data_IF_583987452026
#
_entry.id   IF_583987452026
#
_cell.length_a   1.000
_cell.length_b   1.000
_cell.length_c   1.000
_cell.angle_alpha   90.00
_cell.angle_beta   90.00
_cell.angle_gamma   90.00
#
_symmetry.space_group_name_H-M   'P 1'
#
loop_
_entity.id
_entity.type
_entity.pdbx_description
1 polymer ?
#
# COMPACT_ATOMS: atom_id res chain seq x y z
N UNK A 1 -17.36 8.52 12.86
CA UNK A 1 -17.02 7.10 14.21
C UNK A 1 -15.81 7.42 15.07
N UNK A 2 -15.77 7.48 16.25
CA UNK A 2 -14.88 7.66 17.43
C UNK A 2 -13.88 7.08 16.70
N UNK A 3 -12.64 8.04 17.08
CA UNK A 3 -11.26 7.15 16.55
C UNK A 3 -11.16 6.56 18.44
N UNK A 4 -9.81 5.48 18.30
CA UNK A 4 -9.16 5.37 19.48
C UNK A 4 -8.71 6.60 19.72
N UNK A 5 -7.96 6.54 21.22
CA UNK A 5 -7.03 7.27 21.71
C UNK A 5 -5.65 7.63 21.19
N UNK A 6 -5.62 6.12 20.90
CA UNK A 6 -4.16 5.23 20.49
C UNK A 6 -4.96 3.72 19.76
N UNK A 7 -4.54 3.76 18.66
CA UNK A 7 -4.20 2.41 17.52
C UNK A 7 -4.38 1.33 18.49
N UNK A 8 -5.59 0.33 18.02
CA UNK A 8 -4.87 -0.87 18.66
C UNK A 8 -4.54 -1.64 17.41
N UNK A 9 -2.90 -2.07 17.49
CA UNK A 9 -2.32 -2.30 16.76
C UNK A 9 -2.11 -4.24 16.63
N UNK A 10 -1.86 -4.75 15.65
CA UNK A 10 -1.90 -6.52 15.63
C UNK A 10 -0.94 -7.03 14.06
N UNK A 11 -0.08 -7.93 14.31
CA UNK A 11 0.92 -8.86 13.45
C UNK A 11 -0.44 -9.75 12.70
N UNK A 12 -0.22 -9.66 11.49
CA UNK A 12 -1.51 -10.03 10.97
C UNK A 12 -0.91 -10.56 9.63
N UNK A 13 -1.48 -12.10 9.02
CA UNK A 13 -1.48 -12.26 7.34
C UNK A 13 -2.59 -13.19 7.23
N UNK A 14 -2.94 -13.23 5.75
CA UNK A 14 -4.21 -14.55 5.36
C UNK A 14 -3.43 -15.53 5.56
N UNK A 15 -4.31 -16.19 6.12
CA UNK A 15 -4.30 -17.62 5.95
C UNK A 15 -3.85 -18.52 5.07
N UNK A 16 -4.29 -18.38 4.12
CA UNK A 16 -4.66 -18.71 2.19
C UNK A 16 -3.25 -18.15 1.59
N UNK A 17 -2.34 -19.10 1.29
CA UNK A 17 -0.71 -18.96 1.50
C UNK A 17 -0.55 -18.52 0.37
N UNK A 18 -1.59 -18.67 -0.76
CA UNK A 18 -1.80 -18.05 -2.13
C UNK A 18 -1.49 -16.66 -2.01
N UNK A 19 -2.63 -16.30 -1.32
CA UNK A 19 -2.76 -14.40 -0.97
C UNK A 19 -1.47 -14.23 -0.50
N UNK A 20 -0.75 -14.42 0.82
CA UNK A 20 0.13 -14.43 1.46
C UNK A 20 1.32 -13.76 0.70
N UNK A 21 1.74 -14.67 -0.64
CA UNK A 21 2.85 -14.53 -1.31
C UNK A 21 2.61 -13.78 -2.59
N UNK A 22 1.80 -14.04 -3.16
CA UNK A 22 1.10 -12.80 -4.37
C UNK A 22 0.75 -10.63 -3.70
N UNK A 23 1.22 -10.97 -2.63
CA UNK A 23 0.86 -9.84 -1.42
C UNK A 23 2.28 -9.08 -1.04
N UNK A 24 2.68 -7.73 -1.11
CA UNK A 24 3.35 -7.22 -0.76
C UNK A 24 4.49 -7.68 0.57
N UNK A 25 3.24 -7.80 1.69
CA UNK A 25 3.19 -8.14 3.30
C UNK A 25 2.33 -9.75 3.44
N UNK A 26 1.58 -9.21 4.47
CA UNK A 26 1.01 -10.16 4.85
C UNK A 26 -0.50 -10.80 3.86
N UNK A 27 -0.60 -9.63 2.90
CA UNK A 27 -2.02 -10.18 2.33
C UNK A 27 -3.81 -9.36 2.60
N UNK A 28 -3.50 -8.77 4.15
CA UNK A 28 -4.61 -8.27 4.86
C UNK A 28 -5.29 -7.88 3.64
N UNK A 29 -5.08 -6.74 2.74
CA UNK A 29 -5.94 -5.74 2.08
C UNK A 29 -6.99 -6.84 1.05
N UNK A 30 -6.09 -7.81 0.39
CA UNK A 30 -6.64 -8.56 -0.13
C UNK A 30 -8.00 -9.74 0.85
N UNK A 31 -7.97 -10.14 1.79
CA UNK A 31 -8.69 -10.50 2.56
C UNK A 31 -9.97 -9.52 2.76
N UNK A 32 -9.34 -8.43 3.31
CA UNK A 32 -10.67 -7.56 3.81
C UNK A 32 -11.57 -6.95 2.69
N UNK A 33 -10.64 -7.26 0.95
CA UNK A 33 -11.36 -6.70 -0.35
C UNK A 33 -12.35 -7.69 -0.61
N UNK A 34 -12.10 -8.50 -0.36
CA UNK A 34 -12.77 -9.98 -0.95
C UNK A 34 -14.17 -10.36 0.13
N UNK A 35 -14.01 -10.16 1.03
CA UNK A 35 -14.98 -9.75 2.19
C UNK A 35 -16.29 -8.61 1.87
N UNK A 36 -15.45 -7.14 1.74
CA UNK A 36 -16.62 -6.47 0.72
C UNK A 36 -17.02 -6.98 -0.52
N UNK A 37 -16.22 -7.45 -1.23
CA UNK A 37 -16.75 -8.32 -2.39
C UNK A 37 -18.17 -8.90 -2.71
N UNK A 38 -17.58 -9.61 -1.38
CA UNK A 38 -18.66 -10.81 -1.56
C UNK A 38 -20.08 -10.67 -0.51
N UNK A 39 -20.17 -9.75 0.15
CA UNK A 39 -20.79 -8.90 0.53
C UNK A 39 -21.79 -7.98 -0.53
N UNK A 40 -21.09 -7.98 -2.06
CA UNK A 40 -21.74 -6.90 -3.00
C UNK A 40 -21.34 -5.83 -2.75
N UNK A 41 -20.70 -5.17 -2.08
CA UNK A 41 -19.50 -4.20 -2.03
C UNK A 41 -19.01 -3.83 -2.98
N UNK A 42 -18.69 -2.70 -2.81
CA UNK A 42 -17.23 -2.06 -3.91
C UNK A 42 -16.19 -1.66 -3.66
N UNK A 43 -14.70 -1.79 -4.09
CA UNK A 43 -13.43 -1.35 -3.35
C UNK A 43 -13.17 -0.79 -4.57
N UNK A 44 -12.44 0.38 -4.08
CA UNK A 44 -11.72 1.51 -4.53
C UNK A 44 -9.74 1.28 -4.01
N UNK A 45 -9.15 1.16 -5.35
CA UNK A 45 -7.71 0.70 -4.98
C UNK A 45 -6.97 1.24 -6.48
N UNK A 46 -5.90 1.09 -5.90
CA UNK A 46 -4.87 1.38 -7.20
C UNK A 46 -4.26 0.39 -8.06
N UNK A 47 -4.70 0.67 -9.63
CA UNK A 47 -4.23 -0.57 -10.63
C UNK A 47 -3.07 0.44 -11.27
N UNK A 48 -2.33 -0.56 -12.20
CA UNK A 48 -1.53 0.09 -13.35
C UNK A 48 -2.36 0.49 -14.48
N UNK A 49 -1.77 1.49 -14.72
CA UNK A 49 -2.66 1.94 -15.93
C UNK A 49 -1.29 2.18 -16.94
N UNK A 50 -2.01 1.46 -18.51
CA UNK A 50 -0.86 1.15 -19.47
C UNK A 50 -1.24 2.35 -20.64
N UNK A 51 -3.00 2.58 -20.82
CA UNK A 51 -3.43 3.24 -22.03
C UNK A 51 -2.39 4.21 -22.92
N UNK A 52 -1.80 4.90 -21.99
CA UNK A 52 -0.74 5.93 -23.05
C UNK A 52 0.78 5.72 -22.30
N UNK A 53 0.99 6.02 -21.15
CA UNK A 53 2.54 6.18 -20.43
C UNK A 53 2.29 5.05 -19.16
N UNK A 54 3.35 4.31 -18.63
CA UNK A 54 3.03 3.35 -17.06
C UNK A 54 2.46 3.86 -16.30
N UNK A 55 1.56 4.65 -15.62
CA UNK A 55 1.35 5.42 -14.68
C UNK A 55 0.18 4.40 -13.84
N UNK A 56 0.06 5.30 -12.53
CA UNK A 56 -1.15 4.26 -11.83
C UNK A 56 -1.73 5.06 -11.33
N UNK A 57 -3.36 4.56 -10.92
CA UNK A 57 -4.69 5.45 -10.59
C UNK A 57 -5.44 4.36 -9.88
N UNK A 58 -6.55 5.46 -9.40
CA UNK A 58 -7.11 4.59 -8.65
C UNK A 58 -8.63 4.21 -9.66
N UNK A 59 -8.73 2.79 -9.46
CA UNK A 59 -10.41 2.13 -9.86
C UNK A 59 -11.03 1.33 -9.16
N UNK A 60 -12.46 1.40 -9.49
CA UNK A 60 -13.47 0.89 -8.97
C UNK A 60 -13.66 -0.56 -9.57
N UNK A 61 -13.66 -1.25 -8.55
CA UNK A 61 -14.16 -3.01 -8.98
C UNK A 61 -15.43 -3.37 -7.45
N UNK A 62 -16.15 -4.06 -8.38
CA UNK A 62 -17.20 -5.05 -8.17
C UNK A 62 -17.34 -6.31 -8.06
N UNK A 63 -16.48 -7.12 -8.19
CA UNK A 63 -16.37 -8.31 -8.87
C UNK A 63 -14.74 -8.46 -8.10
N UNK A 64 -14.36 -10.50 -8.21
CA UNK A 64 -13.41 -10.65 -7.54
C UNK A 64 -12.29 -10.72 -8.15
N UNK A 65 -12.67 -11.39 -9.54
CA UNK A 65 -11.70 -11.93 -10.68
C UNK A 65 -10.51 -10.66 -11.00
N UNK A 66 -11.08 -9.52 -10.85
CA UNK A 66 -10.44 -8.21 -11.13
C UNK A 66 -9.50 -7.72 -9.49
N UNK A 67 -9.60 -8.07 -8.40
CA UNK A 67 -8.94 -8.00 -7.29
C UNK A 67 -7.57 -8.37 -7.41
N UNK A 68 -7.11 -8.83 -8.01
CA UNK A 68 -5.88 -9.05 -8.44
C UNK A 68 -4.92 -7.63 -9.09
N UNK A 69 -5.79 -6.47 -9.54
CA UNK A 69 -5.16 -5.63 -10.24
C UNK A 69 -4.73 -4.85 -9.25
N UNK A 70 -5.13 -4.61 -8.44
CA UNK A 70 -5.25 -3.98 -6.91
C UNK A 70 -3.74 -4.65 -6.01
N UNK A 71 -3.35 -5.73 -6.36
CA UNK A 71 -2.37 -6.19 -5.45
C UNK A 71 -0.74 -5.98 -6.01
N UNK A 72 -0.05 -5.59 -4.75
CA UNK A 72 0.98 -5.65 -4.69
C UNK A 72 1.40 -4.01 -4.74
N UNK A 73 2.62 -3.11 -3.79
CA UNK A 73 2.65 -2.01 -3.90
C UNK A 73 3.02 -1.08 -4.64
N UNK A 74 2.83 -0.32 -5.29
CA UNK A 74 3.25 0.51 -6.41
C UNK A 74 3.89 2.26 -5.94
N UNK A 75 4.95 2.03 -6.02
CA UNK A 75 6.03 3.25 -5.57
C UNK A 75 5.94 4.38 -6.84
N UNK A 76 4.19 4.96 -6.70
CA UNK A 76 4.33 6.11 -8.02
C UNK A 76 2.98 6.64 -6.86
N UNK A 77 2.97 8.11 -7.04
CA UNK A 77 1.74 8.52 -7.31
C UNK A 77 0.50 8.28 -8.04
N UNK A 78 -0.20 7.73 -6.98
CA UNK A 78 -1.58 7.36 -8.01
C UNK A 78 -2.32 8.77 -8.47
N UNK A 79 -2.74 9.09 -9.37
CA UNK A 79 -3.86 9.82 -9.83
C UNK A 79 -5.41 9.10 -9.27
N UNK A 80 -6.14 10.03 -8.50
CA UNK A 80 -7.46 9.95 -7.73
C UNK A 80 -8.51 9.68 -9.30
N UNK A 81 -8.48 10.47 -10.34
CA UNK A 81 -8.95 10.95 -11.43
C UNK A 81 -10.51 11.12 -10.42
N UNK A 82 -11.95 10.75 -11.04
CA UNK A 82 -13.06 10.72 -10.42
C UNK A 82 -13.32 9.42 -9.36
N UNK A 83 -12.53 8.93 -9.00
CA UNK A 83 -12.70 8.10 -7.80
C UNK A 83 -13.49 8.61 -6.78
N UNK A 84 -13.42 9.82 -5.91
CA UNK A 84 -13.97 10.45 -4.99
C UNK A 84 -15.14 11.22 -5.12
N UNK A 85 -15.64 11.18 -6.71
CA UNK A 85 -16.98 11.74 -7.02
C UNK A 85 -17.89 10.64 -7.07
N UNK A 86 -17.15 9.14 -7.37
CA UNK A 86 -17.89 7.71 -8.11
C UNK A 86 -17.65 7.32 -6.69
N UNK A 87 -17.04 7.16 -5.67
CA UNK A 87 -17.38 6.69 -4.18
C UNK A 87 -18.70 7.26 -3.68
N UNK A 88 -18.55 8.70 -3.47
CA UNK A 88 -19.51 9.70 -3.19
C UNK A 88 -21.26 9.58 -3.59
N UNK A 89 -21.15 8.90 -4.87
CA UNK A 89 -22.42 7.99 -5.93
C UNK A 89 -22.44 6.71 -5.22
N UNK A 90 -21.72 5.70 -4.72
CA UNK A 90 -21.90 4.47 -4.70
C UNK A 90 -22.22 4.44 -3.46
N UNK A 91 -21.95 5.44 -2.41
CA UNK A 91 -22.40 5.84 -1.07
C UNK A 91 -24.05 6.22 -0.94
N UNK A 92 -24.32 7.25 -1.75
CA UNK A 92 -25.41 7.59 -2.11
C UNK A 92 -26.71 6.44 -2.65
N UNK A 93 -26.38 5.92 -3.18
CA UNK A 93 -27.02 4.45 -3.61
C UNK A 93 -26.80 2.83 -2.37
N UNK A 94 -26.24 3.17 -1.35
CA UNK A 94 -26.90 2.40 -0.25
C UNK A 94 -25.15 1.29 -0.44
N UNK A 95 -24.25 1.33 -1.10
CA UNK A 95 -23.62 0.20 -1.15
C UNK A 95 -22.14 0.39 -0.32
N UNK A 96 -21.72 -0.74 0.65
CA UNK A 96 -20.94 -0.58 1.08
C UNK A 96 -19.31 -0.47 0.37
N UNK A 97 -18.49 0.52 0.44
CA UNK A 97 -17.04 1.03 0.09
C UNK A 97 -16.02 0.69 1.10
N UNK A 98 -15.27 0.05 0.08
CA UNK A 98 -13.65 -0.07 1.05
C UNK A 98 -13.25 0.92 -0.33
N UNK A 99 -11.90 1.75 0.54
CA UNK A 99 -11.23 2.45 0.04
C UNK A 99 -10.18 2.15 0.44
N UNK A 100 -8.77 1.85 -0.18
CA UNK A 100 -7.37 2.11 -0.21
C UNK A 100 -6.38 2.90 -0.95
N UNK A 101 -5.87 3.83 0.15
CA UNK A 101 -4.96 4.51 -0.53
C UNK A 101 -3.76 5.50 0.33
N UNK A 102 -2.88 6.17 0.07
CA UNK A 102 -2.17 6.81 1.09
C UNK A 102 -3.07 7.94 2.16
N UNK A 103 -2.30 8.33 3.31
CA UNK A 103 -2.86 9.01 4.16
C UNK A 103 -3.57 10.21 3.82
N UNK A 104 -2.51 11.51 2.73
CA UNK A 104 -2.94 12.14 1.97
C UNK A 104 -4.28 12.05 0.93
N UNK A 105 -4.86 11.06 0.53
CA UNK A 105 -5.53 10.69 -0.01
C UNK A 105 -6.62 10.48 0.60
N UNK A 106 -6.73 9.72 1.76
CA UNK A 106 -7.71 9.20 2.66
C UNK A 106 -8.05 10.41 3.32
N UNK A 107 -7.11 11.44 3.74
CA UNK A 107 -7.69 12.54 4.29
C UNK A 107 -8.36 13.44 3.60
N UNK A 108 -7.91 13.56 2.30
CA UNK A 108 -8.90 14.25 0.95
C UNK A 108 -9.95 13.75 0.18
N UNK A 109 -9.94 12.33 0.28
CA UNK A 109 -11.23 11.54 0.91
C UNK A 109 -12.44 11.83 1.61
N UNK A 110 -11.79 12.00 2.79
CA UNK A 110 -12.94 12.72 4.18
C UNK A 110 -13.29 14.26 3.77
N UNK A 111 -12.29 15.50 3.33
CA UNK A 111 -12.47 16.19 2.59
C UNK A 111 -13.87 16.64 2.23
N UNK A 112 -13.40 15.79 0.73
CA UNK A 112 -14.29 15.75 -0.22
C UNK A 112 -15.78 15.20 0.35
N UNK A 113 -15.97 14.56 1.06
CA UNK A 113 -16.77 13.18 1.82
C UNK A 113 -18.07 14.93 2.79
N UNK A 114 -17.39 15.74 3.26
CA UNK A 114 -17.60 16.83 3.89
C UNK A 114 -18.47 15.54 5.40
N UNK A 115 -18.97 14.80 5.24
CA UNK A 115 -19.78 13.74 6.26
C UNK A 115 -18.94 12.54 6.65
N UNK A 116 -19.27 11.68 7.85
CA UNK A 116 -19.32 10.77 7.81
C UNK A 116 -20.00 9.67 7.61
N UNK A 117 -19.95 8.43 6.51
CA UNK A 117 -20.66 7.65 6.02
C UNK A 117 -20.08 6.03 6.63
N UNK A 118 -21.52 5.35 7.10
CA UNK A 118 -21.44 4.38 7.86
C UNK A 118 -21.10 3.15 6.93
N UNK A 119 -21.37 3.25 5.54
CA UNK A 119 -21.39 2.32 4.77
C UNK A 119 -19.79 2.52 3.92
N UNK A 120 -18.57 3.42 4.28
CA UNK A 120 -17.23 3.76 3.88
C UNK A 120 -16.39 3.32 5.03
N UNK A 121 -15.81 2.17 4.67
CA UNK A 121 -14.62 2.06 4.91
C UNK A 121 -12.97 2.41 4.43
N UNK A 122 -11.62 3.26 5.39
CA UNK A 122 -11.48 3.35 4.70
C UNK A 122 -9.90 3.08 5.25
N UNK A 123 -8.67 2.23 4.20
CA UNK A 123 -7.88 1.84 4.46
C UNK A 123 -6.65 2.51 4.08
N UNK A 124 -6.08 3.28 5.16
CA UNK A 124 -4.46 3.73 4.71
C UNK A 124 -3.41 2.72 4.62
N UNK A 125 -2.58 3.13 4.35
CA UNK A 125 -1.11 2.58 3.87
C UNK A 125 0.22 3.24 4.83
N UNK A 126 1.20 2.54 5.02
CA UNK A 126 2.23 3.34 5.85
C UNK A 126 2.86 3.59 4.55
N UNK A 127 2.89 4.82 4.21
CA UNK A 127 3.60 5.98 3.71
C UNK A 127 4.75 6.13 3.73
N UNK A 128 5.79 5.68 3.00
CA UNK A 128 7.04 6.14 2.76
C UNK A 128 7.65 7.52 2.22
N UNK A 129 6.65 8.18 0.98
CA UNK A 129 6.66 8.97 0.41
C UNK A 129 5.97 8.59 -1.23
N UNK A 130 6.10 9.58 -2.29
CA UNK A 130 5.63 9.37 -3.46
C UNK A 130 7.59 9.69 -4.33
N UNK A 131 7.74 8.88 -5.20
CA UNK A 131 9.15 9.13 -5.85
C UNK A 131 8.91 10.17 -7.38
N UNK A 132 9.11 11.38 -7.74
CA UNK A 132 9.30 12.08 -8.64
C UNK A 132 8.88 11.13 -10.13
N UNK A 133 7.51 11.47 -10.42
CA UNK A 133 7.13 10.80 -11.89
C UNK A 133 8.71 10.90 -12.80
N UNK A 134 8.87 12.02 -12.74
CA UNK A 134 10.42 12.79 -14.10
C UNK A 134 11.44 11.13 -13.77
N UNK A 135 11.78 11.00 -12.78
CA UNK A 135 12.64 9.92 -12.61
C UNK A 135 12.59 8.61 -12.64
N UNK A 136 10.85 8.31 -12.62
CA UNK A 136 10.11 7.35 -12.84
C UNK A 136 10.43 6.73 -14.56
N UNK A 137 9.88 7.71 -14.68
CA UNK A 137 9.89 8.28 -16.57
C UNK A 137 11.23 7.61 -17.43
N UNK A 138 11.87 8.45 -16.34
CA UNK A 138 13.22 8.10 -16.49
C UNK A 138 14.19 6.91 -16.55
N UNK A 139 13.78 6.17 -15.41
CA UNK A 139 14.41 5.00 -15.28
C UNK A 139 13.69 3.57 -16.11
N UNK A 140 12.14 4.32 -16.47
CA UNK A 140 11.32 2.83 -17.22
C UNK A 140 11.95 3.35 -18.76
N UNK A 141 12.19 4.52 -19.42
CA UNK A 141 12.99 4.76 -20.43
C UNK A 141 14.00 4.19 -20.82
N UNK A 142 15.30 4.10 -19.55
CA UNK A 142 16.48 3.52 -19.87
C UNK A 142 16.32 1.78 -19.90
N UNK A 143 15.37 1.53 -19.33
CA UNK A 143 14.95 0.15 -19.36
C UNK A 143 14.82 -0.68 -20.38
N UNK A 144 13.85 0.16 -20.88
CA UNK A 144 12.80 -0.26 -22.47
C UNK A 144 14.14 -0.05 -23.57
N UNK A 145 14.89 1.20 -23.76
CA UNK A 145 16.03 1.30 -24.47
C UNK A 145 16.79 0.09 -24.31
N UNK A 146 17.26 0.21 -23.36
CA UNK A 146 18.18 -1.43 -22.96
C UNK A 146 18.09 -2.66 -23.38
N UNK A 147 16.92 -2.71 -23.43
CA UNK A 147 15.96 -4.00 -23.72
C UNK A 147 15.34 -4.39 -24.82
N UNK A 148 14.80 -3.10 -25.20
CA UNK A 148 14.06 -3.30 -26.31
C UNK A 148 12.79 -3.94 -25.61
N UNK A 149 12.37 -4.00 -24.52
CA UNK A 149 11.20 -4.22 -24.01
C UNK A 149 10.18 -3.48 -23.43
N UNK A 150 9.06 -3.10 -23.52
CA UNK A 150 8.35 -1.87 -23.03
C UNK A 150 7.45 -2.66 -21.92
N UNK A 151 7.58 -2.01 -20.93
CA UNK A 151 6.93 -2.78 -19.34
C UNK A 151 5.29 -2.33 -19.33
N UNK A 152 5.09 -3.06 -19.14
CA UNK A 152 3.25 -3.29 -18.70
C UNK A 152 3.11 -3.15 -17.19
N UNK A 153 3.91 -3.36 -16.13
CA UNK A 153 3.67 -3.76 -15.11
C UNK A 153 5.08 -3.46 -14.10
N UNK A 154 5.39 -3.15 -12.59
CA UNK A 154 6.12 -3.64 -11.97
C UNK A 154 6.02 -4.32 -10.53
N UNK A 155 6.32 -5.35 -10.45
CA UNK A 155 6.03 -6.15 -9.00
C UNK A 155 7.46 -5.09 -8.19
N UNK A 156 7.33 -4.30 -7.22
CA UNK A 156 8.46 -3.71 -6.72
C UNK A 156 8.45 -4.76 -5.05
N UNK A 157 7.90 -5.22 -4.73
CA UNK A 157 7.72 -6.35 -3.76
C UNK A 157 8.08 -8.15 -3.66
N UNK A 158 7.97 -8.06 -4.94
CA UNK A 158 8.66 -9.49 -5.25
C UNK A 158 8.97 -10.54 -4.51
N UNK A 159 8.66 -11.67 -4.03
CA UNK A 159 9.26 -12.37 -2.78
C UNK A 159 10.00 -13.67 -3.04
N UNK A 160 10.58 -13.96 -4.53
CA UNK A 160 11.49 -14.89 -4.91
C UNK A 160 12.37 -14.83 -4.74
N UNK A 161 12.96 -13.76 -3.34
CA UNK A 161 14.20 -14.20 -2.71
C UNK A 161 13.71 -13.96 -1.09
N UNK A 162 12.53 -13.78 -0.29
CA UNK A 162 11.99 -13.89 0.53
C UNK A 162 11.50 -12.25 0.73
N UNK A 163 10.84 -12.32 1.95
CA UNK A 163 9.87 -10.88 1.85
C UNK A 163 10.92 -9.88 2.86
N UNK A 164 11.78 -10.12 3.57
CA UNK A 164 12.86 -9.19 4.01
C UNK A 164 14.00 -8.70 2.79
N UNK A 165 14.04 -9.48 1.55
CA UNK A 165 14.92 -9.47 0.98
C UNK A 165 13.95 -9.50 -0.84
N UNK A 166 13.15 -8.94 -0.69
CA UNK A 166 12.26 -8.55 -1.68
C UNK A 166 13.35 -8.53 -3.25
N UNK A 167 12.26 -8.50 -4.21
CA UNK A 167 12.70 -8.09 -5.31
C UNK A 167 11.91 -7.01 -6.43
N UNK A 168 12.47 -6.51 -7.19
CA UNK A 168 11.86 -5.99 -8.16
C UNK A 168 11.53 -6.90 -9.50
N UNK A 169 10.21 -6.73 -9.90
CA UNK A 169 10.10 -7.44 -11.06
C UNK A 169 9.71 -7.12 -12.24
N UNK A 170 9.94 -6.99 -13.32
CA UNK A 170 9.62 -5.88 -14.08
C UNK A 170 8.48 -6.80 -15.26
N UNK A 171 7.31 -6.65 -15.27
CA UNK A 171 6.12 -7.46 -16.47
C UNK A 171 6.46 -6.80 -18.23
N UNK A 172 6.33 -7.46 -19.20
CA UNK A 172 6.34 -6.97 -20.32
C UNK A 172 5.31 -6.96 -20.73
N UNK A 173 5.06 -5.55 -22.04
CA UNK A 173 3.52 -5.90 -22.95
C UNK A 173 3.55 -7.02 -23.77
N UNK A 174 4.38 -8.16 -24.05
CA UNK A 174 4.66 -9.23 -24.76
C UNK A 174 4.40 -10.42 -23.73
N UNK A 175 4.22 -10.01 -22.83
CA UNK A 175 3.57 -11.27 -21.17
C UNK A 175 5.04 -11.55 -20.68
N UNK A 176 6.09 -11.35 -21.55
CA UNK A 176 7.65 -12.03 -20.97
C UNK A 176 7.92 -11.52 -19.68
N UNK A 177 8.58 -11.40 -18.19
CA UNK A 177 8.94 -10.72 -17.56
C UNK A 177 10.32 -10.83 -17.34
N UNK A 178 10.84 -9.98 -16.52
CA UNK A 178 12.48 -9.76 -15.86
C UNK A 178 12.95 -11.11 -14.78
N UNK A 179 13.94 -11.14 -14.80
CA UNK A 179 14.28 -11.40 -13.56
C UNK A 179 14.25 -10.45 -12.31
N UNK A 180 13.89 -11.57 -11.37
CA UNK A 180 13.94 -10.93 -10.33
C UNK A 180 15.11 -9.92 -9.52
N UNK A 181 15.49 -8.98 -9.20
CA UNK A 181 16.44 -7.69 -9.05
C UNK A 181 16.32 -7.36 -7.48
N UNK A 182 16.96 -8.10 -6.43
CA UNK A 182 16.68 -7.79 -5.22
C UNK A 182 17.28 -6.16 -5.22
N UNK A 183 16.08 -5.68 -4.29
CA UNK A 183 15.94 -3.98 -4.39
C UNK A 183 16.87 -3.43 -3.82
N UNK A 184 17.96 -3.55 -3.56
CA UNK A 184 19.77 -2.85 -3.16
C UNK A 184 19.83 -3.14 -4.65
N UNK A 185 20.06 -3.52 -5.23
CA UNK A 185 20.57 -3.83 -7.05
C UNK A 185 19.91 -2.61 -8.00
N UNK A 186 18.29 -2.34 -7.29
CA UNK A 186 17.40 -1.79 -8.14
C UNK A 186 17.97 0.02 -7.76
N UNK A 187 17.96 0.10 -9.15
CA UNK A 187 18.60 2.23 -9.09
C UNK A 187 17.30 2.93 -8.55
N UNK A 188 16.28 2.61 -8.79
CA UNK A 188 14.97 3.00 -8.73
C UNK A 188 14.81 2.82 -7.10
N UNK A 189 15.16 1.76 -6.54
CA UNK A 189 14.51 1.80 -4.87
C UNK A 189 16.03 2.08 -4.07
N UNK A 190 16.65 1.82 -4.93
CA UNK A 190 17.70 2.78 -3.90
C UNK A 190 17.26 4.40 -3.86
N UNK A 191 17.60 4.63 -4.64
CA UNK A 191 17.05 6.19 -5.03
C UNK A 191 15.72 6.53 -4.06
N UNK A 192 14.72 6.04 -4.02
CA UNK A 192 13.47 5.76 -3.58
C UNK A 192 14.02 5.88 -1.59
N UNK A 193 14.55 5.21 -1.54
CA UNK A 193 14.30 4.25 -0.20
C UNK A 193 15.70 5.16 0.65
N UNK A 194 16.56 6.04 -0.19
CA UNK A 194 17.58 6.71 0.37
C UNK A 194 16.74 8.41 0.52
N UNK A 195 15.21 8.66 0.50
CA UNK A 195 14.79 10.03 0.51
C UNK A 195 14.92 10.58 -0.29
N UNK A 196 15.68 10.80 -1.48
CA UNK A 196 16.52 11.55 -2.63
C UNK A 196 15.61 11.99 -3.81
N UNK A 197 14.54 11.20 -3.76
CA UNK A 197 13.54 11.32 -5.36
C UNK A 197 12.17 11.47 -5.07
N UNK A 198 12.25 11.71 -3.68
CA UNK A 198 10.63 12.25 -3.35
C UNK A 198 9.89 13.48 -3.90
N UNK A 199 8.49 13.73 -4.14
CA UNK A 199 8.13 14.95 -4.06
C UNK A 199 8.49 15.84 -2.57
N UNK A 200 8.02 17.03 -3.15
CA UNK A 200 8.57 18.23 -1.81
C UNK A 200 7.40 18.08 -1.03
N UNK A 201 6.68 17.96 -1.73
CA UNK A 201 5.50 18.00 -0.04
C UNK A 201 5.56 16.65 0.18
N UNK A 202 6.18 15.86 0.02
CA UNK A 202 6.39 14.22 1.10
C UNK A 202 7.27 15.04 2.23
N UNK A 203 8.25 15.98 1.87
CA UNK A 203 9.07 16.37 3.14
C UNK A 203 8.67 16.66 4.57
N UNK A 204 7.32 17.52 3.96
CA UNK A 204 6.91 17.84 4.26
C UNK A 204 5.34 17.80 4.86
N UNK A 205 5.12 16.53 4.79
CA UNK A 205 3.83 15.39 4.80
C UNK A 205 2.97 15.58 5.90
N UNK A 206 1.87 15.98 6.34
CA UNK A 206 0.92 16.47 8.10
C UNK A 206 0.44 14.90 7.88
N UNK A 207 0.38 14.18 7.18
CA UNK A 207 0.27 12.50 7.38
C UNK A 207 0.95 11.62 7.61
N UNK A 208 2.52 11.93 7.58
CA UNK A 208 3.34 10.75 7.97
C UNK A 208 3.43 11.02 9.42
N UNK A 209 2.97 11.26 10.60
CA UNK A 209 2.82 11.30 11.99
C UNK A 209 1.89 11.58 12.45
N UNK A 210 1.55 11.22 13.34
CA UNK A 210 -0.11 11.75 14.17
C UNK A 210 -1.08 10.69 14.00
N UNK A 211 -2.51 11.18 14.47
CA UNK A 211 -3.20 10.46 14.20
C UNK A 211 -3.94 10.36 12.86
N UNK A 212 -4.10 9.08 12.92
CA UNK A 212 -4.50 8.55 11.27
C UNK A 212 -6.45 9.05 11.03
N UNK A 213 -6.36 9.29 9.87
CA UNK A 213 -8.46 9.67 9.37
C UNK A 213 -8.65 8.32 8.53
N UNK A 214 -7.91 7.67 8.93
CA UNK A 214 -8.31 6.06 8.45
C UNK A 214 -9.12 5.34 9.38
N UNK A 215 -9.84 3.76 8.86
CA UNK A 215 -10.56 3.31 9.82
C UNK A 215 -9.24 1.97 10.36
N UNK A 216 -8.28 1.87 9.23
CA UNK A 216 -7.22 0.74 9.19
C UNK A 216 -5.86 1.49 8.38
N UNK A 217 -4.92 1.19 9.35
CA UNK A 217 -4.01 1.28 7.86
C UNK A 217 -3.01 -0.06 8.30
N UNK A 218 -2.23 -0.11 7.14
CA UNK A 218 -1.13 -1.36 6.88
C UNK A 218 -0.36 -0.98 6.42
N UNK A 219 0.63 -2.13 6.95
CA UNK A 219 2.55 -1.55 7.00
C UNK A 219 2.57 -3.34 6.85
N UNK A 220 4.12 -2.99 6.32
CA UNK A 220 4.90 -4.32 6.91
C UNK A 220 5.02 -4.12 8.76
N UNK A 221 5.28 -5.47 8.72
CA UNK A 221 5.77 -5.89 10.16
C UNK A 221 7.36 -5.81 10.03
N UNK A 222 8.36 -4.74 9.93
CA UNK A 222 9.80 -5.18 10.06
C UNK A 222 10.18 -5.16 11.52
N UNK A 223 11.02 -6.27 11.36
CA UNK A 223 11.73 -6.86 12.61
C UNK A 223 11.00 -7.99 13.44
N UNK A 224 9.93 -8.53 13.11
CA UNK A 224 8.73 -9.25 13.57
C UNK A 224 9.32 -10.12 14.11
N UNK A 225 10.27 -11.14 13.41
CA UNK A 225 11.61 -11.67 13.76
C UNK A 225 12.16 -11.57 15.29
N UNK A 226 12.33 -10.48 15.74
CA UNK A 226 12.39 -9.95 17.04
C UNK A 226 11.73 -10.14 18.34
N UNK A 227 10.12 -9.60 17.97
CA UNK A 227 9.32 -10.18 18.80
C UNK A 227 8.96 -11.59 19.20
N UNK A 228 8.95 -11.95 17.96
CA UNK A 228 8.12 -13.69 17.28
C UNK A 228 9.27 -14.12 16.53
N UNK A 229 10.30 -14.90 16.98
CA UNK A 229 10.93 -15.85 16.18
C UNK A 229 10.55 -16.57 15.29
N UNK A 230 9.79 -17.08 15.29
CA UNK A 230 9.18 -18.21 15.06
C UNK A 230 8.15 -17.72 13.92
N UNK A 231 7.74 -16.83 13.41
CA UNK A 231 6.85 -16.22 12.69
C UNK A 231 7.59 -15.74 11.49
N UNK A 232 8.48 -15.76 11.73
CA UNK A 232 10.00 -15.28 10.56
C UNK A 232 10.11 -16.37 9.42
N UNK A 233 8.69 -16.54 8.65
CA UNK A 233 9.17 -17.42 7.77
C UNK A 233 9.39 -16.99 6.32
N UNK A 234 9.87 -15.51 5.86
CA UNK A 234 9.97 -14.98 4.72
C UNK A 234 9.04 -14.65 3.52
N UNK A 235 7.56 -15.14 4.24
CA UNK A 235 6.52 -14.79 3.62
C UNK A 235 5.54 -13.62 4.01
N UNK A 236 6.58 -13.07 4.61
CA UNK A 236 5.18 -11.37 4.97
C UNK A 236 4.66 -11.46 5.66
N UNK A 237 4.59 -10.37 6.82
CA UNK A 237 3.88 -9.98 7.87
C UNK A 237 3.42 -8.43 8.11
N UNK A 238 1.89 -8.03 7.95
CA UNK A 238 1.37 -7.15 8.01
C UNK A 238 1.53 -6.85 9.44
N UNK A 239 2.38 -5.31 9.69
CA UNK A 239 1.37 -4.40 11.22
C UNK A 239 0.45 -3.89 10.39
N UNK A 240 -0.69 -4.05 11.07
CA UNK A 240 -1.95 -3.10 11.15
C UNK A 240 -2.29 -2.94 12.22
N UNK A 241 -2.82 -1.90 12.07
CA UNK A 241 -3.32 -0.50 13.33
C UNK A 241 -4.90 -0.40 13.05
N UNK A 242 -5.39 -0.43 14.15
CA UNK A 242 -7.53 -0.39 13.61
C UNK A 242 -7.49 1.07 14.54
N UNK A 243 -7.68 1.96 13.81
CA UNK A 243 -7.62 3.31 14.31
C UNK A 243 -9.14 3.84 14.70
N UNK A 244 -10.37 2.78 14.81
CA UNK A 244 -11.57 3.06 15.23
C UNK A 244 -12.19 1.63 15.45
N UNK A 245 -12.79 1.79 16.03
CA UNK A 245 -14.08 0.36 16.36
C UNK A 245 -14.95 -0.26 15.23
N UNK A 246 -14.87 0.03 14.44
CA UNK A 246 -15.29 -0.30 12.93
C UNK A 246 -14.42 -0.66 12.03
N UNK A 247 -13.13 -0.24 11.90
CA UNK A 247 -12.27 -0.90 12.00
C UNK A 247 -11.89 -2.12 11.96
N UNK A 248 -11.69 -2.06 13.56
CA UNK A 248 -11.62 -3.63 13.93
C UNK A 248 -12.80 -4.40 13.83
N UNK A 249 -13.80 -4.20 13.98
CA UNK A 249 -14.94 -4.83 13.32
C UNK A 249 -14.76 -6.02 12.38
N UNK A 250 -14.44 -4.76 11.24
CA UNK A 250 -14.18 -5.30 9.81
C UNK A 250 -13.19 -6.51 9.95
N UNK A 251 -11.84 -6.20 10.80
CA UNK A 251 -10.82 -7.22 11.34
C UNK A 251 -11.76 -8.39 11.43
N UNK A 252 -12.61 -8.56 12.69
CA UNK A 252 -13.09 -9.64 13.14
C UNK A 252 -13.79 -10.45 12.14
N UNK A 253 -14.54 -9.68 11.51
CA UNK A 253 -15.32 -10.47 10.32
C UNK A 253 -14.41 -11.40 9.47
N UNK A 254 -13.20 -10.84 9.34
CA UNK A 254 -12.14 -11.58 8.45
C UNK A 254 -11.44 -12.50 9.26
N UNK A 255 -11.54 -13.07 10.80
CA UNK A 255 -10.80 -13.26 11.63
C UNK A 255 -10.54 -14.93 11.20
N UNK A 256 -11.75 -15.32 10.57
CA UNK A 256 -11.36 -16.93 9.94
C UNK A 256 -10.22 -17.23 8.69
N UNK A 257 -10.14 -15.99 8.06
CA UNK A 257 -9.11 -15.96 6.96
C UNK A 257 -7.97 -15.28 6.82
N UNK A 258 -7.63 -14.70 8.29
CA UNK A 258 -6.51 -14.07 8.93
C UNK A 258 -5.82 -15.01 10.41
N UNK A 259 -4.70 -14.78 10.36
CA UNK A 259 -4.14 -14.71 11.64
C UNK A 259 -3.88 -13.35 11.99
N UNK A 260 -4.41 -13.21 13.03
CA UNK A 260 -4.52 -11.78 14.02
C UNK A 260 -3.57 -12.17 15.67
N UNK A 261 -2.55 -11.48 16.06
CA UNK A 261 -2.03 -11.08 16.92
C UNK A 261 -1.98 -9.54 17.66
N UNK A 262 -2.56 -9.74 18.37
CA UNK A 262 -2.31 -8.55 19.51
C UNK A 262 -1.23 -7.85 19.93
N UNK A 263 -0.70 -7.16 19.58
CA UNK A 263 0.83 -6.40 19.77
C UNK A 263 0.21 -5.30 20.55
N UNK A 264 1.61 -5.14 21.37
CA UNK A 264 1.77 -3.98 22.50
C UNK A 264 1.82 -2.80 21.64
N UNK A 265 1.14 -1.46 21.21
CA UNK A 265 1.14 -0.18 20.28
C UNK A 265 2.87 0.35 20.36
N UNK A 266 3.18 0.49 21.58
CA UNK A 266 4.30 1.42 22.10
C UNK A 266 5.42 0.39 22.12
N UNK A 267 5.32 -0.95 22.21
CA UNK A 267 6.49 -1.68 21.30
C UNK A 267 6.59 -1.80 19.87
N UNK A 268 5.67 -1.80 19.27
CA UNK A 268 5.27 -1.91 17.89
C UNK A 268 5.45 -0.92 16.75
N UNK A 269 5.54 0.72 17.32
CA UNK A 269 5.31 1.58 16.61
C UNK A 269 6.70 2.45 15.85
N UNK A 270 7.70 1.51 16.81
CA UNK A 270 8.98 2.07 15.95
C UNK A 270 9.41 0.83 15.06
N UNK A 271 8.53 -0.17 14.69
CA UNK A 271 9.29 -1.32 13.11
C UNK A 271 9.18 -0.40 11.91
N UNK A 272 8.11 0.29 11.90
CA UNK A 272 7.51 0.68 10.30
C UNK A 272 7.85 2.50 10.83
N UNK A 273 8.91 3.00 9.80
CA UNK A 273 9.48 4.28 9.47
C UNK A 273 7.97 4.99 9.26
N UNK A 274 7.41 4.71 7.93
CA UNK A 274 5.94 5.25 7.19
C UNK A 274 5.02 6.17 8.19
N UNK A 275 5.22 5.31 9.35
CA UNK A 275 3.65 5.52 10.33
C UNK A 275 4.50 6.65 11.36
N UNK A 276 6.20 6.13 11.38
CA UNK A 276 6.38 7.54 12.94
C UNK A 276 7.05 8.81 12.08
N UNK A 277 7.34 8.77 11.13
CA UNK A 277 8.06 10.42 10.55
C UNK A 277 8.35 10.46 9.07
N UNK A 278 8.25 11.51 8.85
CA UNK A 278 8.40 12.35 7.17
C UNK A 278 9.60 11.52 6.78
N UNK A 279 9.97 11.71 5.29
CA UNK A 279 11.24 11.23 5.01
C UNK A 279 12.17 12.37 5.27
N UNK A 280 13.46 12.14 4.90
CA UNK A 280 14.42 12.97 5.49
C UNK A 280 14.83 13.87 4.39
N UNK A 281 14.60 15.40 4.60
CA UNK A 281 14.96 16.11 3.38
C UNK A 281 16.32 16.17 3.35
N UNK A 282 16.85 15.80 2.19
CA UNK A 282 18.18 16.21 1.44
C UNK A 282 18.71 17.07 1.40
N UNK A 283 19.94 17.65 1.76
CA UNK A 283 20.15 19.08 1.36
C UNK A 283 20.91 18.55 0.20
N UNK A 284 20.86 18.66 -0.94
CA UNK A 284 21.71 19.37 -1.86
C UNK A 284 22.94 20.00 -1.95
N UNK A 285 23.28 20.93 -0.80
CA UNK A 285 24.31 21.39 -0.75
C UNK A 285 26.24 20.44 -0.69
N UNK A 286 26.01 19.14 -1.01
CA UNK A 286 26.79 18.59 -0.98
C UNK A 286 27.35 17.58 -2.19
N UNK A 287 26.60 17.91 -2.97
CA UNK A 287 26.44 17.44 -4.27
C UNK A 287 27.05 18.33 -5.40
N UNK A 288 28.68 18.81 -5.11
CA UNK A 288 29.67 19.27 -5.71
C UNK A 288 30.58 18.54 -6.68
N UNK A 289 30.41 17.60 -7.56
CA UNK A 289 31.11 17.04 -8.06
C UNK A 289 32.65 17.42 -8.35
#
# INVERSE_FOLDING_TARGET
>A
PQAFDEPRAYAAWALDEAVRLNSSSGGVFTILARHILAQGGVVYGVAWNTDRELSVRHVRLDSLPELKLLNGSKYLQADPGHAYRDIKKDLKEGKTVLFSGTPCQAAALRAYLKKPWDSLFIIDIACHGVPSKNLFDAYRQDYERSTGRQISCINFRDKTHGWNHYSVMKFHRDGSGSGARIYTEDLFMQAYLSDICLGEACYNCPHASGPRTSDLTLADFWGAGYFHPKWDDSRGISLLLASTPRGEELLNQCGKELFLHRENWQAVKHTNRGIRRKPASVSYTHLTL
#
